data_IF_459052855834
#
_entry.id   IF_459052855834
#
_cell.length_a   1.000
_cell.length_b   1.000
_cell.length_c   1.000
_cell.angle_alpha   90.00
_cell.angle_beta   90.00
_cell.angle_gamma   90.00
#
_symmetry.space_group_name_H-M   'P 1'
#
loop_
_entity.id
_entity.type
_entity.pdbx_description
1 polymer ?
#
# COMPACT_ATOMS: atom_id res chain seq x y z
N UNK A 1 3.70 20.41 -38.08
CA UNK A 1 3.17 19.58 -36.70
C UNK A 1 3.76 18.38 -37.41
N UNK A 2 4.95 17.40 -37.26
CA UNK A 2 5.56 16.22 -37.56
C UNK A 2 6.69 16.53 -36.51
N UNK A 3 7.12 14.90 -36.23
CA UNK A 3 8.24 14.44 -35.63
C UNK A 3 8.83 15.01 -34.21
N UNK A 4 8.15 14.65 -33.06
CA UNK A 4 8.72 14.52 -32.11
C UNK A 4 8.52 12.87 -31.34
N UNK A 5 7.77 11.93 -31.98
CA UNK A 5 7.76 11.21 -31.83
C UNK A 5 9.26 9.62 -32.48
N UNK A 6 9.73 10.21 -33.08
CA UNK A 6 10.95 9.84 -33.92
C UNK A 6 11.92 9.64 -33.19
N UNK A 7 11.98 10.64 -32.36
CA UNK A 7 13.53 10.98 -31.79
C UNK A 7 13.80 9.99 -30.50
N UNK A 8 12.95 9.87 -29.88
CA UNK A 8 12.91 8.77 -28.50
C UNK A 8 13.09 7.15 -28.88
N UNK A 9 12.55 6.82 -30.11
CA UNK A 9 13.09 5.57 -30.01
C UNK A 9 14.41 5.17 -30.93
N UNK A 10 15.81 5.77 -30.39
CA UNK A 10 16.86 6.25 -31.11
C UNK A 10 17.79 6.24 -29.73
N UNK A 11 17.00 6.57 -28.45
CA UNK A 11 17.77 6.90 -27.16
C UNK A 11 17.50 5.74 -26.39
N UNK A 12 16.28 5.00 -26.65
CA UNK A 12 16.05 3.31 -25.97
C UNK A 12 17.39 2.53 -26.50
N UNK A 13 17.80 2.40 -27.82
CA UNK A 13 18.71 1.45 -28.45
C UNK A 13 19.72 1.88 -27.25
N UNK A 14 20.16 2.97 -26.97
CA UNK A 14 21.76 2.99 -26.01
C UNK A 14 21.33 2.33 -24.71
N UNK A 15 19.93 2.60 -23.95
CA UNK A 15 19.50 1.71 -22.76
C UNK A 15 19.74 0.23 -22.71
N UNK A 16 19.34 -0.43 -23.68
CA UNK A 16 19.60 -2.36 -24.07
C UNK A 16 21.04 -2.62 -23.87
N UNK A 17 22.00 -1.49 -24.09
CA UNK A 17 23.61 -2.12 -23.70
C UNK A 17 24.00 -2.70 -22.10
N UNK A 18 22.79 -2.32 -21.37
CA UNK A 18 23.69 -2.80 -20.03
C UNK A 18 23.35 -4.09 -19.48
N UNK A 19 22.07 -4.76 -19.80
CA UNK A 19 21.39 -6.33 -19.60
C UNK A 19 22.53 -7.31 -19.92
N UNK A 20 23.47 -6.64 -21.44
CA UNK A 20 24.14 -7.58 -22.49
C UNK A 20 25.78 -7.71 -21.98
N UNK A 21 26.17 -6.88 -20.56
CA UNK A 21 27.16 -6.87 -20.41
C UNK A 21 27.94 -8.03 -19.81
N UNK A 22 28.86 -8.40 -20.40
CA UNK A 22 29.84 -9.59 -19.09
C UNK A 22 30.26 -9.24 -18.62
N UNK A 23 30.64 -10.31 -17.57
CA UNK A 23 31.20 -9.79 -16.12
C UNK A 23 32.64 -9.61 -16.48
N UNK A 24 32.93 -8.48 -15.37
CA UNK A 24 33.81 -8.01 -15.59
C UNK A 24 35.01 -8.50 -14.36
N UNK A 25 34.41 -9.44 -13.89
CA UNK A 25 35.88 -11.00 -12.87
C UNK A 25 34.71 -11.54 -12.64
N UNK A 26 35.39 -13.07 -12.69
CA UNK A 26 34.62 -14.14 -12.14
C UNK A 26 34.27 -13.82 -10.82
N UNK A 27 33.30 -14.94 -10.84
CA UNK A 27 31.72 -14.43 -9.79
C UNK A 27 31.54 -15.86 -9.23
N UNK A 28 31.50 -16.35 -8.38
CA UNK A 28 31.32 -17.63 -7.46
C UNK A 28 30.09 -17.90 -6.62
N UNK A 29 29.37 -18.40 -7.37
CA UNK A 29 27.38 -18.11 -6.28
C UNK A 29 27.99 -18.85 -4.62
N UNK A 30 27.34 -18.28 -4.02
CA UNK A 30 27.61 -17.99 -2.73
C UNK A 30 26.67 -19.36 -1.98
N UNK A 31 26.01 -20.18 -3.17
CA UNK A 31 24.88 -20.92 -2.21
C UNK A 31 25.79 -22.34 -2.93
N UNK A 32 26.04 -22.72 -4.24
CA UNK A 32 26.20 -23.91 -4.90
C UNK A 32 27.70 -24.03 -5.30
N UNK A 33 28.52 -22.82 -5.42
CA UNK A 33 30.10 -22.63 -5.84
C UNK A 33 29.76 -22.78 -7.12
N UNK A 34 28.58 -22.59 -8.01
CA UNK A 34 29.36 -22.81 -9.13
C UNK A 34 30.15 -21.25 -9.76
N UNK A 35 30.64 -21.60 -10.60
CA UNK A 35 31.31 -20.24 -11.27
C UNK A 35 31.45 -19.60 -12.94
N UNK A 36 30.56 -18.22 -12.20
CA UNK A 36 30.60 -17.68 -13.33
C UNK A 36 31.65 -16.99 -14.31
N UNK A 37 32.54 -16.95 -15.04
CA UNK A 37 33.59 -16.19 -16.08
C UNK A 37 33.56 -15.23 -16.21
N UNK A 38 34.20 -14.59 -16.22
CA UNK A 38 34.20 -13.55 -16.78
C UNK A 38 34.53 -13.33 -18.18
N UNK A 39 33.97 -12.23 -19.07
CA UNK A 39 33.87 -12.27 -20.51
C UNK A 39 33.43 -13.17 -21.33
N UNK A 40 32.70 -14.45 -20.06
CA UNK A 40 31.79 -15.41 -21.08
C UNK A 40 30.20 -15.44 -20.07
N UNK A 41 30.09 -15.29 -19.67
CA UNK A 41 29.10 -14.85 -18.99
C UNK A 41 28.96 -13.10 -17.98
N UNK A 42 27.41 -13.34 -18.45
CA UNK A 42 26.93 -11.87 -18.61
C UNK A 42 26.22 -11.96 -16.79
N UNK A 43 26.00 -10.67 -16.64
CA UNK A 43 25.70 -10.38 -14.70
C UNK A 43 23.86 -10.74 -14.69
N UNK A 44 23.33 -10.81 -15.22
CA UNK A 44 21.87 -11.71 -16.25
C UNK A 44 22.17 -12.96 -16.06
N UNK A 45 23.40 -13.62 -15.85
CA UNK A 45 22.73 -14.98 -16.18
C UNK A 45 23.73 -15.40 -14.72
N UNK A 46 24.42 -14.36 -14.13
CA UNK A 46 24.33 -15.02 -12.56
C UNK A 46 23.31 -14.73 -11.74
N UNK A 47 22.35 -13.27 -11.72
CA UNK A 47 21.26 -13.29 -11.66
C UNK A 47 20.60 -13.87 -11.58
N UNK A 48 19.71 -14.88 -12.85
CA UNK A 48 19.07 -15.36 -12.73
C UNK A 48 19.16 -17.11 -12.32
N UNK A 49 20.86 -17.12 -12.13
CA UNK A 49 21.16 -18.58 -11.10
C UNK A 49 20.75 -18.63 -10.01
N UNK A 50 21.50 -17.54 -9.23
CA UNK A 50 21.01 -16.51 -7.90
C UNK A 50 19.65 -16.62 -7.21
N UNK A 51 18.85 -16.09 -8.33
CA UNK A 51 17.35 -16.28 -8.21
C UNK A 51 17.02 -17.41 -8.00
N UNK A 52 17.20 -18.79 -8.83
CA UNK A 52 16.91 -20.17 -8.84
C UNK A 52 17.37 -20.76 -7.56
N UNK A 53 17.94 -20.10 -7.08
CA UNK A 53 18.72 -20.87 -5.61
C UNK A 53 17.51 -20.21 -4.33
N UNK A 54 16.55 -19.32 -4.40
CA UNK A 54 15.72 -18.11 -3.70
C UNK A 54 14.12 -19.48 -4.37
N UNK A 55 14.41 -19.86 -5.42
CA UNK A 55 12.97 -20.33 -5.51
C UNK A 55 12.75 -21.91 -5.35
N UNK A 56 14.26 -22.74 -4.63
CA UNK A 56 14.40 -23.76 -4.21
C UNK A 56 14.80 -24.41 -3.34
N UNK A 57 14.39 -23.44 -2.40
CA UNK A 57 14.41 -23.45 -0.84
C UNK A 57 13.32 -24.68 0.11
N UNK A 58 13.75 -26.06 0.40
CA UNK A 58 12.84 -26.68 0.87
C UNK A 58 12.39 -26.62 1.99
N UNK A 59 12.59 -25.06 2.68
CA UNK A 59 12.05 -24.69 3.52
C UNK A 59 11.21 -23.94 3.21
N UNK A 60 10.17 -23.98 2.10
CA UNK A 60 8.66 -23.59 1.83
C UNK A 60 7.48 -24.08 2.09
N UNK A 61 7.48 -24.49 3.23
CA UNK A 61 6.45 -25.23 3.63
C UNK A 61 5.84 -23.85 4.79
N UNK A 62 4.30 -23.73 4.02
CA UNK A 62 3.41 -22.15 4.84
C UNK A 62 3.59 -22.65 6.37
N UNK A 63 4.16 -21.91 7.37
CA UNK A 63 4.16 -21.56 8.30
C UNK A 63 5.27 -20.40 9.14
N UNK A 64 4.65 -19.71 9.83
CA UNK A 64 5.21 -18.36 9.94
C UNK A 64 6.29 -17.50 9.66
N UNK A 65 5.74 -16.18 8.98
CA UNK A 65 6.96 -15.49 8.92
C UNK A 65 8.18 -14.90 9.49
N UNK A 66 8.78 -15.72 9.40
CA UNK A 66 10.26 -15.42 10.39
C UNK A 66 10.50 -13.78 10.83
N UNK A 67 9.54 -13.26 11.90
CA UNK A 67 10.25 -11.75 12.12
C UNK A 67 11.54 -11.43 12.43
N UNK A 68 12.39 -11.13 11.53
CA UNK A 68 13.40 -10.92 12.17
C UNK A 68 13.52 -10.23 14.28
N UNK A 69 14.25 -10.02 15.06
CA UNK A 69 13.54 -9.45 16.45
C UNK A 69 14.60 -8.58 15.98
N UNK A 70 14.17 -7.12 16.27
CA UNK A 70 14.50 -6.12 16.31
C UNK A 70 14.73 -4.88 15.46
N UNK A 71 15.06 -5.62 14.09
CA UNK A 71 15.69 -5.23 13.15
C UNK A 71 15.51 -4.77 11.98
N UNK A 72 13.53 -4.75 11.87
CA UNK A 72 13.08 -4.04 10.69
C UNK A 72 13.16 -2.67 10.72
N UNK A 73 12.23 -1.91 12.04
CA UNK A 73 11.80 -0.64 12.01
C UNK A 73 13.15 -0.01 12.20
N UNK A 74 14.25 0.09 12.81
CA UNK A 74 15.87 0.59 12.55
C UNK A 74 16.21 1.22 11.27
N UNK A 75 16.12 0.03 10.19
CA UNK A 75 15.96 0.18 8.97
C UNK A 75 15.21 0.72 7.69
N UNK A 76 14.12 0.24 8.51
CA UNK A 76 12.76 1.76 7.21
C UNK A 76 12.74 3.14 7.99
N UNK A 77 12.92 3.11 9.30
CA UNK A 77 12.94 4.45 9.74
C UNK A 77 14.52 5.06 8.97
N UNK A 78 15.67 4.80 9.07
CA UNK A 78 16.39 5.31 8.22
C UNK A 78 16.29 5.81 6.73
N UNK A 79 15.31 5.08 5.86
CA UNK A 79 15.59 5.44 4.35
C UNK A 79 14.38 6.38 4.77
N UNK A 80 12.80 6.40 5.46
CA UNK A 80 11.59 6.92 5.71
C UNK A 80 12.22 8.77 6.25
N UNK A 81 13.05 8.10 7.36
CA UNK A 81 13.08 9.92 8.22
C UNK A 81 14.00 11.13 6.67
N UNK A 82 14.65 10.79 6.09
CA UNK A 82 15.31 12.00 5.57
C UNK A 82 14.07 12.38 4.21
N UNK A 83 13.24 11.56 4.02
CA UNK A 83 12.12 12.18 3.09
C UNK A 83 11.22 12.31 4.05
N UNK A 84 10.62 12.47 5.26
CA UNK A 84 9.87 12.79 6.02
C UNK A 84 10.21 14.38 6.32
N UNK A 85 11.69 14.68 6.65
CA UNK A 85 12.57 16.03 6.55
C UNK A 85 11.94 16.74 5.79
N UNK A 86 12.56 16.32 3.83
CA UNK A 86 11.96 17.38 3.14
C UNK A 86 10.47 17.60 2.95
N UNK A 87 9.51 16.71 3.23
CA UNK A 87 8.34 16.78 3.07
C UNK A 87 7.88 18.02 3.83
N UNK A 88 8.46 17.61 5.59
CA UNK A 88 8.11 18.39 6.62
C UNK A 88 8.76 19.93 6.27
N UNK A 89 9.93 20.22 5.40
CA UNK A 89 10.28 21.16 5.14
C UNK A 89 9.05 22.26 3.99
N UNK A 90 8.50 21.46 3.40
CA UNK A 90 7.65 22.15 1.81
C UNK A 90 6.09 22.13 2.59
N UNK A 91 5.93 21.51 4.22
CA UNK A 91 4.38 21.98 4.49
C UNK A 91 4.79 23.35 5.43
N UNK A 92 3.69 24.10 5.30
CA UNK A 92 3.22 24.96 5.69
C UNK A 92 2.14 24.92 7.24
N UNK A 93 3.13 25.31 8.32
CA UNK A 93 2.49 25.09 9.50
C UNK A 93 0.98 25.46 10.14
N UNK A 94 0.33 25.37 10.89
CA UNK A 94 -1.27 25.97 11.50
C UNK A 94 -0.48 27.36 11.54
N UNK A 95 0.68 27.78 12.50
CA UNK A 95 1.30 29.11 12.74
C UNK A 95 1.39 30.24 11.50
N UNK A 96 1.61 29.62 10.55
CA UNK A 96 2.24 30.44 9.38
C UNK A 96 0.94 30.60 8.49
N UNK A 97 -0.02 29.59 7.92
CA UNK A 97 -1.02 29.87 7.14
C UNK A 97 -2.01 28.18 7.33
N UNK A 98 -3.47 28.23 7.39
CA UNK A 98 -4.34 27.57 7.32
C UNK A 98 -5.21 28.01 6.53
N UNK A 99 -5.89 27.22 6.32
CA UNK A 99 -7.10 27.14 5.21
C UNK A 99 -8.49 26.44 5.75
N UNK A 100 -9.90 27.14 5.70
CA UNK A 100 -10.91 26.45 6.21
C UNK A 100 -11.75 25.85 5.19
N UNK A 101 -12.24 24.37 5.10
CA UNK A 101 -12.10 23.37 3.95
C UNK A 101 -13.68 22.87 4.77
N UNK A 102 -14.91 23.40 3.36
CA UNK A 102 -16.23 23.35 4.17
C UNK A 102 -17.40 22.05 3.69
N UNK A 103 -17.41 20.92 3.85
CA UNK A 103 -17.72 20.15 3.28
C UNK A 103 -18.77 19.72 4.29
N UNK A 104 -19.86 18.51 3.20
CA UNK A 104 -21.02 18.04 4.04
C UNK A 104 -20.50 16.54 3.88
N UNK A 105 -21.05 15.94 5.03
CA UNK A 105 -20.82 14.24 4.82
C UNK A 105 -21.01 13.22 3.32
N UNK A 106 -22.70 13.63 2.95
CA UNK A 106 -23.32 13.03 2.10
C UNK A 106 -22.66 13.65 0.67
N UNK A 107 -21.83 14.73 0.59
CA UNK A 107 -21.10 14.85 -0.70
C UNK A 107 -19.71 15.04 -0.61
N UNK A 108 -19.15 14.28 0.43
CA UNK A 108 -17.76 14.46 0.83
C UNK A 108 -16.87 14.49 0.06
N UNK A 109 -16.86 13.92 -1.73
CA UNK A 109 -15.89 13.66 -2.98
C UNK A 109 -16.34 14.72 -3.62
N UNK A 110 -17.76 15.28 -3.47
CA UNK A 110 -18.17 16.29 -4.84
C UNK A 110 -17.67 17.66 -4.06
N UNK A 111 -17.81 17.97 -2.94
CA UNK A 111 -17.29 19.44 -2.03
C UNK A 111 -15.94 19.30 -1.98
N UNK A 112 -15.31 18.14 -1.89
CA UNK A 112 -13.65 18.13 -1.57
C UNK A 112 -13.30 18.31 -2.74
N UNK A 113 -13.18 17.50 -4.13
CA UNK A 113 -13.04 17.54 -5.54
C UNK A 113 -13.30 19.40 -5.63
N UNK A 114 -14.09 20.00 -5.59
CA UNK A 114 -14.51 21.39 -6.27
C UNK A 114 -13.58 22.18 -5.47
N UNK A 115 -13.30 22.10 -3.94
CA UNK A 115 -12.34 23.38 -3.40
C UNK A 115 -10.63 22.76 -3.81
N UNK A 116 -10.62 21.45 -3.50
CA UNK A 116 -9.51 21.06 -3.89
C UNK A 116 -8.75 21.55 -5.19
N UNK A 117 -9.59 21.39 -6.30
CA UNK A 117 -9.19 21.67 -7.75
C UNK A 117 -9.07 22.99 -7.51
N UNK A 118 -9.30 24.26 -6.93
CA UNK A 118 -9.30 25.65 -7.37
C UNK A 118 -8.02 26.24 -6.49
N UNK A 119 -7.94 25.55 -5.42
CA UNK A 119 -6.02 25.71 -4.71
C UNK A 119 -5.06 25.76 -5.12
N UNK A 120 -4.05 26.87 -4.74
CA UNK A 120 -2.98 26.72 -5.86
C UNK A 120 -1.94 25.98 -4.92
N UNK A 121 -0.75 25.97 -5.06
CA UNK A 121 0.19 24.85 -4.41
C UNK A 121 0.74 24.82 -2.92
N UNK A 122 1.14 26.32 -3.12
CA UNK A 122 0.72 27.14 -1.57
C UNK A 122 -0.30 26.62 -0.15
N UNK A 123 -1.46 26.94 -1.01
CA UNK A 123 -2.35 26.18 -0.34
C UNK A 123 -2.90 25.24 -0.34
N UNK A 124 -2.48 24.49 -0.90
CA UNK A 124 -2.68 22.68 -0.66
C UNK A 124 -1.66 22.37 0.02
N UNK A 125 -0.44 23.19 0.49
CA UNK A 125 0.65 22.91 1.34
C UNK A 125 0.61 23.44 2.93
N UNK A 126 -0.40 24.29 3.25
CA UNK A 126 -0.94 24.97 4.25
C UNK A 126 -1.75 23.48 4.50
N UNK A 127 -1.75 23.40 6.19
CA UNK A 127 -2.77 23.08 7.29
C UNK A 127 -4.14 23.68 6.92
N UNK A 128 -5.19 22.41 7.05
CA UNK A 128 -6.59 22.81 6.66
C UNK A 128 -7.27 22.15 7.79
N UNK A 129 -8.08 23.14 8.29
CA UNK A 129 -9.35 23.11 9.29
C UNK A 129 -10.79 22.59 8.14
N UNK A 130 -10.49 21.55 8.56
CA UNK A 130 -12.02 21.40 8.09
C UNK A 130 -13.17 21.04 8.73
N UNK A 131 -14.18 21.98 8.44
CA UNK A 131 -15.56 22.17 8.72
C UNK A 131 -16.90 21.05 7.92
N UNK A 132 -17.40 20.10 8.91
CA UNK A 132 -18.83 19.12 8.53
C UNK A 132 -19.82 20.53 8.58
N UNK A 133 -20.63 20.65 7.52
CA UNK A 133 -21.74 21.27 7.21
C UNK A 133 -23.07 20.62 8.35
N UNK A 134 -23.65 21.64 9.28
CA UNK A 134 -24.37 21.19 10.17
C UNK A 134 -23.89 21.06 11.42
N UNK A 135 -22.28 20.68 11.41
CA UNK A 135 -21.49 20.12 13.10
C UNK A 135 -20.50 21.52 14.06
N UNK A 136 -20.88 21.11 14.97
CA UNK A 136 -19.93 22.12 15.95
C UNK A 136 -18.72 21.72 15.80
N UNK A 137 -17.87 22.41 14.70
CA UNK A 137 -16.38 22.29 14.71
C UNK A 137 -15.70 22.64 16.06
N UNK A 138 -15.46 21.47 16.73
CA UNK A 138 -14.56 22.07 17.95
C UNK A 138 -12.87 21.58 18.00
N UNK A 139 -12.31 21.42 16.50
CA UNK A 139 -11.25 20.65 16.71
C UNK A 139 -10.81 20.67 15.23
N UNK A 140 -9.61 21.48 15.33
CA UNK A 140 -8.97 21.77 14.16
C UNK A 140 -7.94 20.36 13.39
N UNK A 141 -7.40 19.60 14.40
CA UNK A 141 -6.62 18.65 14.04
C UNK A 141 -7.19 16.86 13.45
N UNK A 142 -8.18 16.95 14.20
CA UNK A 142 -8.45 15.74 14.28
C UNK A 142 -9.52 15.46 13.08
N UNK A 143 -10.74 16.90 12.61
CA UNK A 143 -11.20 16.43 11.45
C UNK A 143 -10.70 16.59 10.08
N UNK A 144 -9.36 16.86 9.52
CA UNK A 144 -8.54 16.48 8.85
C UNK A 144 -7.92 15.05 8.65
N UNK A 145 -7.70 13.77 9.68
CA UNK A 145 -7.72 12.77 9.68
C UNK A 145 -9.21 12.08 9.01
N UNK A 146 -10.27 12.60 9.93
CA UNK A 146 -11.49 11.97 9.34
C UNK A 146 -12.17 12.07 8.00
N UNK A 147 -11.48 13.69 8.04
CA UNK A 147 -12.28 13.67 6.28
C UNK A 147 -11.00 12.81 5.30
N UNK A 148 -9.99 12.80 5.44
CA UNK A 148 -8.94 11.67 5.06
C UNK A 148 -9.37 10.35 4.38
N UNK A 149 -9.75 9.93 6.02
CA UNK A 149 -10.36 8.24 5.97
C UNK A 149 -12.07 8.36 5.11
N UNK A 150 -12.72 9.52 5.45
CA UNK A 150 -14.01 9.57 4.59
C UNK A 150 -13.61 9.67 2.69
N UNK A 151 -12.59 10.20 2.50
CA UNK A 151 -12.28 9.91 1.26
C UNK A 151 -11.94 8.98 0.56
N UNK A 152 -10.74 8.73 1.67
CA UNK A 152 -10.29 7.00 1.44
C UNK A 152 -11.74 6.15 0.68
N UNK A 153 -12.32 5.98 2.06
CA UNK A 153 -13.57 4.84 2.22
C UNK A 153 -14.54 4.86 0.71
N UNK A 154 -14.87 6.43 0.03
CA UNK A 154 -15.36 6.69 -0.81
C UNK A 154 -14.76 6.55 -2.51
N UNK A 155 -13.78 6.83 -2.40
CA UNK A 155 -12.90 6.69 -3.49
C UNK A 155 -12.45 5.62 -3.76
N UNK A 156 -12.03 4.94 -2.95
CA UNK A 156 -11.79 2.79 -3.08
C UNK A 156 -13.29 1.99 -2.65
N UNK A 157 -14.22 2.93 -2.78
CA UNK A 157 -15.14 1.79 -3.16
C UNK A 157 -16.01 1.05 -4.27
N UNK A 158 -15.78 -0.07 -3.94
CA UNK A 158 -16.05 -0.92 -5.92
C UNK A 158 -17.46 -0.47 -6.66
N UNK A 159 -18.27 0.62 -5.95
CA UNK A 159 -19.40 0.51 -6.66
C UNK A 159 -19.35 1.96 -7.38
N UNK A 160 -18.38 3.26 -7.16
CA UNK A 160 -17.36 4.33 -7.71
C UNK A 160 -16.72 3.34 -9.06
N UNK A 161 -15.66 2.33 -8.67
CA UNK A 161 -15.50 1.51 -9.62
C UNK A 161 -13.95 2.48 -10.10
N UNK A 162 -13.54 3.39 -9.64
CA UNK A 162 -12.48 4.22 -9.50
C UNK A 162 -11.17 2.94 -9.39
N UNK A 163 -11.16 2.03 -8.43
CA UNK A 163 -9.84 1.52 -8.33
C UNK A 163 -10.36 0.00 -8.06
N UNK A 164 -9.56 -1.13 -8.32
CA UNK A 164 -10.13 -2.44 -7.84
C UNK A 164 -9.20 -3.30 -6.91
N UNK A 165 -8.95 -4.44 -6.77
CA UNK A 165 -8.18 -5.29 -6.02
C UNK A 165 -7.57 -5.96 -6.85
N UNK A 166 -6.36 -5.79 -6.57
CA UNK A 166 -5.04 -6.88 -7.24
C UNK A 166 -5.51 -8.43 -7.28
N UNK A 167 -5.32 -9.09 -8.79
CA UNK A 167 -5.36 -10.81 -8.49
C UNK A 167 -4.19 -11.44 -8.17
N UNK A 168 -3.94 -10.78 -6.73
CA UNK A 168 -2.55 -11.79 -5.84
C UNK A 168 -2.75 -12.24 -4.64
N UNK A 169 -1.93 -13.41 -4.26
CA UNK A 169 -1.98 -13.92 -2.85
C UNK A 169 -2.41 -12.42 -1.91
N UNK A 170 -2.08 -11.29 -1.91
CA UNK A 170 -1.96 -10.38 -0.86
C UNK A 170 -2.63 -8.82 -1.60
N UNK A 171 -4.18 -9.41 -1.72
CA UNK A 171 -4.44 -8.35 -3.10
C UNK A 171 -4.65 -7.35 -2.37
N UNK A 172 -4.51 -5.83 -3.34
CA UNK A 172 -3.97 -4.49 -3.10
C UNK A 172 -4.59 -3.34 -3.66
N UNK A 173 -4.81 -2.76 -3.71
CA UNK A 173 -5.97 -1.49 -4.64
C UNK A 173 -4.51 -0.98 -5.78
N UNK A 174 -5.17 -1.19 -6.99
CA UNK A 174 -4.78 -0.25 -8.33
C UNK A 174 -5.64 0.21 -8.98
N UNK A 175 -5.61 1.29 -9.99
CA UNK A 175 -6.51 1.68 -11.08
C UNK A 175 -7.48 0.79 -11.94
N UNK A 176 -8.89 1.21 -12.07
CA UNK A 176 -9.57 0.39 -12.85
C UNK A 176 -9.18 0.77 -13.69
N UNK A 177 -8.86 -0.28 -15.06
CA UNK A 177 -8.43 -0.13 -16.50
C UNK A 177 -8.63 0.52 -16.93
N UNK A 178 -8.92 1.70 -18.13
CA UNK A 178 -9.80 2.35 -19.16
C UNK A 178 -10.96 3.36 -18.63
N UNK A 179 -10.64 3.48 -16.71
CA UNK A 179 -11.49 4.45 -16.56
C UNK A 179 -11.27 5.90 -16.61
N UNK A 180 -12.34 6.87 -16.75
CA UNK A 180 -12.10 8.25 -17.65
C UNK A 180 -12.62 8.94 -16.60
N UNK A 181 -12.81 8.76 -15.29
CA UNK A 181 -13.16 9.93 -13.88
C UNK A 181 -11.81 10.72 -13.75
N UNK A 182 -10.84 10.93 -14.68
CA UNK A 182 -9.92 12.05 -14.28
C UNK A 182 -9.89 13.00 -13.03
N UNK A 183 -10.95 13.32 -12.54
CA UNK A 183 -10.97 14.91 -12.13
C UNK A 183 -10.58 13.81 -10.12
N UNK A 184 -11.45 12.80 -10.27
CA UNK A 184 -11.64 11.93 -9.31
C UNK A 184 -9.73 11.48 -9.10
N UNK A 185 -9.12 11.12 -9.66
CA UNK A 185 -8.16 10.44 -10.08
C UNK A 185 -6.85 11.65 -9.61
N UNK A 186 -7.13 13.27 -9.92
CA UNK A 186 -5.85 14.14 -9.57
C UNK A 186 -6.59 13.95 -8.23
N UNK A 187 -7.91 14.23 -7.69
CA UNK A 187 -7.85 14.33 -6.14
C UNK A 187 -7.48 13.62 -5.49
N UNK A 188 -7.82 12.20 -5.63
CA UNK A 188 -6.79 10.66 -5.14
C UNK A 188 -5.66 10.94 -4.78
N UNK A 189 -4.75 11.72 -5.48
CA UNK A 189 -3.38 12.25 -6.23
C UNK A 189 -2.91 13.43 -4.34
N UNK A 190 -4.12 14.24 -4.39
CA UNK A 190 -3.90 15.42 -3.57
C UNK A 190 -4.03 15.16 -2.40
N UNK A 191 -5.19 13.82 -1.94
CA UNK A 191 -5.62 13.14 -0.52
C UNK A 191 -4.25 12.19 -0.40
N UNK A 192 -3.34 11.72 -0.88
CA UNK A 192 -1.92 11.10 -1.07
C UNK A 192 -1.27 12.05 -0.17
N UNK A 193 -0.93 13.27 -1.28
CA UNK A 193 0.14 14.25 -1.45
C UNK A 193 -0.33 14.58 0.06
N UNK A 194 -1.56 15.16 0.51
CA UNK A 194 -1.70 15.56 1.67
C UNK A 194 -1.87 14.76 3.04
N UNK A 195 -2.36 13.35 3.14
CA UNK A 195 -2.00 12.80 3.59
C UNK A 195 -0.16 12.56 4.09
N UNK A 196 0.40 12.48 3.24
CA UNK A 196 1.80 12.70 3.28
C UNK A 196 2.76 13.55 4.22
N UNK A 197 2.16 15.08 3.68
CA UNK A 197 2.46 16.30 4.71
C UNK A 197 2.15 16.18 5.96
N UNK A 198 0.78 15.46 5.98
CA UNK A 198 0.01 15.32 7.64
C UNK A 198 0.38 14.32 8.58
N UNK A 199 1.70 13.82 7.57
CA UNK A 199 2.15 12.81 8.28
C UNK A 199 0.26 11.50 9.07
N UNK A 200 -0.78 11.41 8.21
CA UNK A 200 -1.80 10.93 8.43
C UNK A 200 -1.97 9.47 7.67
N UNK A 201 -1.68 8.30 8.24
CA UNK A 201 -2.09 7.12 7.55
C UNK A 201 -3.30 7.11 6.91
N UNK A 202 -3.09 6.50 5.66
CA UNK A 202 -4.58 6.32 4.81
C UNK A 202 -4.63 4.55 4.74
N UNK A 203 -5.72 4.20 4.61
CA UNK A 203 -6.19 3.10 4.82
C UNK A 203 -6.29 2.51 3.16
N UNK A 204 -5.34 2.86 2.24
CA UNK A 204 -5.34 2.49 1.09
C UNK A 204 -4.12 1.61 0.79
N UNK A 205 -3.86 0.22 0.75
CA UNK A 205 -2.85 -0.42 0.23
C UNK A 205 -2.74 -0.62 -1.16
N UNK A 206 -1.99 0.06 -1.23
CA UNK A 206 -1.64 0.23 -2.86
C UNK A 206 -0.52 -0.95 -3.76
N UNK A 207 -1.06 -1.14 -4.90
CA UNK A 207 -0.31 -2.86 -5.36
C UNK A 207 1.05 -2.27 -5.75
N UNK A 208 2.04 -2.97 -5.69
CA UNK A 208 3.53 -2.51 -6.18
C UNK A 208 3.86 -2.14 -7.43
N UNK A 209 3.28 -2.57 -8.55
CA UNK A 209 3.46 -1.70 -9.88
C UNK A 209 3.47 -0.46 -9.42
N UNK A 210 1.64 0.38 -9.11
CA UNK A 210 1.44 1.26 -8.89
C UNK A 210 2.35 2.49 -8.36
N UNK A 211 2.42 1.62 -6.71
CA UNK A 211 3.60 2.78 -6.42
C UNK A 211 4.91 3.15 -6.76
N UNK A 212 5.42 2.33 -7.61
CA UNK A 212 6.78 2.15 -8.31
C UNK A 212 6.03 3.88 -9.59
N UNK A 213 5.34 3.49 -9.76
CA UNK A 213 4.85 4.54 -10.99
C UNK A 213 4.29 6.02 -10.47
N UNK A 214 3.79 6.00 -9.45
CA UNK A 214 3.75 7.01 -8.33
C UNK A 214 5.40 8.04 -7.85
N UNK A 215 5.86 6.66 -8.01
CA UNK A 215 7.83 6.85 -7.85
C UNK A 215 8.68 7.17 -8.99
N UNK A 216 8.08 7.32 -10.06
CA UNK A 216 8.89 7.59 -11.61
C UNK A 216 9.86 6.08 -11.41
N UNK A 217 9.67 5.33 -11.31
CA UNK A 217 10.26 4.35 -11.17
C UNK A 217 9.45 3.18 -12.24
N UNK A 218 10.82 2.81 -13.36
CA UNK A 218 10.34 1.19 -14.49
C UNK A 218 9.89 0.27 -13.30
N UNK A 219 8.19 -0.13 -14.39
CA UNK A 219 8.29 -1.94 -13.97
C UNK A 219 9.06 -2.64 -14.50
N UNK A 220 9.23 -3.86 -14.08
CA UNK A 220 9.73 -4.96 -14.54
C UNK A 220 8.25 -6.31 -14.81
N UNK A 221 8.81 -7.12 -15.77
CA UNK A 221 7.69 -8.11 -15.95
C UNK A 221 7.60 -8.84 -14.63
N UNK A 222 8.59 -9.10 -13.74
CA UNK A 222 8.13 -9.24 -12.61
C UNK A 222 7.32 -8.61 -11.69
N UNK A 223 7.00 -7.51 -11.75
CA UNK A 223 6.00 -6.30 -11.16
C UNK A 223 4.53 -7.22 -11.29
N UNK A 224 4.40 -7.60 -12.65
CA UNK A 224 2.84 -8.19 -13.17
C UNK A 224 2.08 -9.18 -11.86
N UNK A 225 3.28 -9.98 -11.30
CA UNK A 225 3.11 -10.38 -10.22
C UNK A 225 2.36 -10.54 -9.18
N UNK A 226 2.33 -9.16 -8.96
CA UNK A 226 1.82 -8.05 -7.92
C UNK A 226 0.14 -7.54 -8.28
N UNK A 227 0.08 -7.46 -9.67
CA UNK A 227 -1.33 -6.84 -10.29
C UNK A 227 -2.21 -8.02 -10.95
N UNK A 228 -1.81 -8.90 -11.12
CA UNK A 228 -2.23 -10.08 -11.82
C UNK A 228 -0.84 -11.65 -11.77
N UNK A 229 -1.37 -12.60 -10.60
CA UNK A 229 -0.78 -14.09 -10.93
C UNK A 229 -1.30 -14.60 -12.15
N UNK A 230 -2.30 -14.72 -12.47
CA UNK A 230 -2.69 -15.61 -13.79
C UNK A 230 -1.98 -15.16 -15.08
N UNK A 231 -2.06 -13.74 -15.59
CA UNK A 231 -1.55 -13.00 -16.24
C UNK A 231 -0.19 -13.36 -16.49
N UNK A 232 0.51 -13.18 -15.02
CA UNK A 232 2.05 -13.40 -14.85
C UNK A 232 2.11 -14.64 -15.74
N UNK A 233 1.79 -16.07 -14.85
CA UNK A 233 1.95 -16.93 -14.79
C UNK A 233 1.55 -17.52 -16.28
N UNK A 234 0.89 -17.02 -17.02
CA UNK A 234 0.00 -17.42 -18.67
C UNK A 234 1.18 -17.18 -19.29
N UNK A 235 1.68 -15.50 -19.16
CA UNK A 235 2.86 -14.86 -20.00
C UNK A 235 4.40 -15.85 -19.78
N UNK A 236 4.53 -16.33 -18.21
CA UNK A 236 5.65 -17.24 -18.40
C UNK A 236 5.42 -18.67 -18.91
N UNK A 237 4.63 -18.65 -18.96
CA UNK A 237 4.38 -20.49 -19.87
C UNK A 237 4.61 -19.80 -21.23
N UNK A 238 3.72 -19.02 -21.80
CA UNK A 238 4.00 -18.83 -23.41
C UNK A 238 5.66 -18.43 -23.89
N UNK A 239 6.43 -17.41 -22.58
CA UNK A 239 7.97 -17.49 -22.72
C UNK A 239 8.74 -18.70 -23.01
N UNK A 240 8.26 -20.60 -22.28
CA UNK A 240 9.31 -20.94 -22.28
C UNK A 240 8.68 -22.06 -23.20
N UNK A 241 7.35 -22.17 -23.32
CA UNK A 241 6.55 -23.45 -24.53
C UNK A 241 6.41 -23.04 -25.96
N UNK A 242 6.19 -23.76 -26.52
CA UNK A 242 5.90 -23.55 -28.09
C UNK A 242 4.09 -23.19 -28.04
N UNK A 243 3.33 -22.44 -28.42
CA UNK A 243 2.21 -22.16 -28.06
C UNK A 243 1.26 -22.07 -29.54
N UNK A 244 2.05 -22.77 -30.76
CA UNK A 244 1.63 -23.15 -32.30
C UNK A 244 0.45 -24.29 -31.46
N UNK A 245 -0.84 -24.00 -32.35
CA UNK A 245 -2.12 -24.40 -32.33
C UNK A 245 -2.64 -24.97 -31.02
N UNK A 246 -1.40 -24.11 -29.65
CA UNK A 246 -2.44 -24.13 -28.55
C UNK A 246 -3.23 -22.70 -27.90
N UNK A 247 -2.83 -21.72 -28.30
CA UNK A 247 -2.96 -20.53 -28.04
C UNK A 247 -3.10 -19.50 -28.83
N UNK A 248 -4.37 -19.16 -29.52
CA UNK A 248 -4.60 -18.09 -30.47
C UNK A 248 -5.35 -16.76 -30.02
N UNK A 249 -4.58 -16.08 -29.45
CA UNK A 249 -4.34 -15.15 -29.34
C UNK A 249 -3.91 -13.86 -30.53
N UNK A 250 -4.40 -12.95 -30.66
CA UNK A 250 -3.83 -11.66 -31.33
C UNK A 250 -3.19 -10.52 -30.43
N UNK A 251 -2.61 -9.63 -30.99
CA UNK A 251 -1.78 -8.54 -30.46
C UNK A 251 -2.88 -7.35 -30.22
N UNK A 252 -3.96 -7.90 -29.25
CA UNK A 252 -4.77 -6.83 -28.46
C UNK A 252 -5.18 -7.53 -27.13
N UNK A 253 -5.84 -7.15 -26.76
CA UNK A 253 -6.52 -7.53 -25.20
C UNK A 253 -7.94 -6.94 -25.05
N UNK A 254 -8.67 -8.03 -24.75
CA UNK A 254 -10.50 -7.80 -24.65
C UNK A 254 -10.67 -7.66 -23.15
N UNK A 255 -11.40 -6.61 -22.74
CA UNK A 255 -11.50 -5.83 -21.69
C UNK A 255 -12.86 -5.38 -21.76
N UNK A 256 -13.63 -6.01 -21.10
CA UNK A 256 -15.33 -5.41 -20.81
C UNK A 256 -15.61 -5.71 -22.48
N UNK A 257 -15.78 -6.59 -22.78
CA UNK A 257 -16.23 -6.88 -24.52
C UNK A 257 -15.57 -5.54 -25.54
N UNK A 258 -14.57 -4.83 -24.95
CA UNK A 258 -13.77 -4.02 -26.15
C UNK A 258 -12.25 -4.39 -26.11
N UNK A 259 -12.21 -4.66 -27.53
CA UNK A 259 -10.80 -5.08 -27.80
C UNK A 259 -10.12 -3.89 -27.69
N UNK A 260 -8.69 -4.06 -27.21
CA UNK A 260 -7.88 -2.65 -27.23
C UNK A 260 -6.22 -3.40 -27.68
N UNK A 261 -5.85 -2.80 -28.89
CA UNK A 261 -4.73 -3.50 -29.86
C UNK A 261 -3.71 -3.04 -29.25
N UNK A 262 -2.93 -3.19 -28.80
CA UNK A 262 -1.25 -3.42 -28.36
C UNK A 262 -0.39 -2.70 -28.84
N UNK A 263 -0.68 -2.93 -30.17
CA UNK A 263 0.38 -2.15 -31.50
C UNK A 263 -0.42 -2.18 -32.34
N UNK A 264 -0.37 -1.35 -33.87
CA UNK A 264 -0.99 -0.95 -34.78
C UNK A 264 -1.12 -2.46 -35.68
N UNK A 265 -2.74 -2.11 -36.05
CA UNK A 265 -3.19 -3.30 -36.40
C UNK A 265 -3.49 -4.61 -35.69
N UNK A 266 -3.27 -4.84 -34.20
CA UNK A 266 -3.03 -5.52 -33.21
C UNK A 266 -3.52 -6.93 -33.52
N UNK A 267 -5.53 -6.27 -33.57
CA UNK A 267 -6.63 -7.28 -33.75
C UNK A 267 -5.92 -8.01 -34.75
N UNK A 268 -5.69 -7.58 -35.83
CA UNK A 268 -5.32 -8.98 -37.34
C UNK A 268 -4.20 -9.39 -36.91
N UNK A 269 -3.32 -9.41 -36.01
CA UNK A 269 -1.78 -9.97 -35.76
C UNK A 269 -1.92 -10.90 -35.07
N UNK A 270 -1.69 -12.03 -35.32
CA UNK A 270 -1.36 -13.73 -34.28
C UNK A 270 -0.50 -13.13 -33.89
N UNK A 271 -0.41 -14.15 -32.63
CA UNK A 271 0.05 -14.86 -31.63
C UNK A 271 1.15 -16.00 -32.21
N UNK A 272 2.45 -15.80 -32.59
CA UNK A 272 2.84 -17.28 -32.79
C UNK A 272 4.32 -16.99 -32.13
N UNK A 273 5.31 -18.57 -32.44
CA UNK A 273 6.27 -18.63 -31.80
C UNK A 273 7.66 -17.52 -32.10
N UNK A 274 7.53 -17.22 -32.98
CA UNK A 274 8.16 -16.14 -33.83
C UNK A 274 8.14 -14.81 -33.33
N UNK A 275 6.30 -14.29 -32.89
CA UNK A 275 6.50 -13.01 -32.43
C UNK A 275 6.14 -13.16 -31.04
N UNK A 276 6.06 -14.14 -30.22
CA UNK A 276 5.16 -13.89 -28.92
C UNK A 276 6.39 -13.59 -27.63
N UNK A 277 7.40 -13.46 -27.63
CA UNK A 277 8.27 -12.33 -27.19
C UNK A 277 8.14 -11.13 -27.40
N UNK A 278 7.64 -10.42 -28.46
CA UNK A 278 7.29 -9.16 -28.49
C UNK A 278 5.68 -9.08 -28.09
N UNK A 279 4.69 -9.97 -27.86
CA UNK A 279 3.34 -10.03 -27.58
C UNK A 279 3.81 -9.81 -25.95
N UNK A 280 4.30 -10.90 -25.20
CA UNK A 280 4.54 -10.89 -23.87
C UNK A 280 5.13 -9.05 -23.33
N UNK A 281 5.97 -8.65 -24.39
CA UNK A 281 6.33 -7.63 -23.67
C UNK A 281 5.38 -6.00 -23.53
N UNK A 282 4.76 -6.17 -25.13
CA UNK A 282 3.61 -5.17 -25.18
C UNK A 282 2.22 -5.65 -24.17
N UNK A 283 1.74 -7.08 -24.19
CA UNK A 283 1.02 -7.17 -22.81
C UNK A 283 1.27 -6.65 -21.61
N UNK A 284 2.70 -6.89 -21.06
CA UNK A 284 2.98 -6.58 -20.11
C UNK A 284 3.26 -5.63 -19.69
N UNK A 285 3.64 -4.01 -20.66
CA UNK A 285 3.16 -2.82 -20.38
C UNK A 285 2.07 -2.46 -20.30
N UNK A 286 1.16 -3.39 -21.14
CA UNK A 286 -0.62 -3.02 -21.51
C UNK A 286 -0.57 -2.99 -20.10
N UNK A 287 -0.71 -4.43 -19.43
CA UNK A 287 -1.19 -4.37 -17.71
C UNK A 287 -0.76 -3.87 -16.68
N UNK A 288 0.71 -3.18 -17.05
CA UNK A 288 1.11 -2.67 -15.63
C UNK A 288 1.03 -0.82 -16.19
N UNK A 289 1.02 -0.51 -17.61
CA UNK A 289 0.63 1.03 -17.42
C UNK A 289 -0.04 1.11 -18.39
N UNK A 290 -0.07 0.92 -19.45
CA UNK A 290 -0.80 0.83 -20.74
C UNK A 290 -2.76 1.39 -20.31
N UNK A 291 -3.35 0.59 -19.96
CA UNK A 291 -4.25 0.21 -19.41
C UNK A 291 -4.66 1.41 -18.57
N UNK A 292 -3.91 1.35 -17.44
CA UNK A 292 -4.07 2.89 -16.53
C UNK A 292 -3.83 3.99 -16.60
N UNK A 293 -3.33 4.40 -17.99
CA UNK A 293 -2.45 5.69 -18.29
C UNK A 293 -2.94 6.77 -17.42
N UNK A 294 -4.36 7.12 -18.17
CA UNK A 294 -4.83 8.54 -17.98
C UNK A 294 -5.06 8.40 -15.90
N UNK A 295 -5.34 7.12 -15.73
CA UNK A 295 -5.61 7.13 -14.30
C UNK A 295 -4.03 7.50 -13.61
N UNK A 296 -3.20 7.02 -13.47
CA UNK A 296 -1.89 6.98 -12.88
C UNK A 296 -0.89 8.30 -13.41
N UNK A 297 -1.30 9.23 -14.24
CA UNK A 297 -0.89 10.47 -14.68
C UNK A 297 -1.39 11.74 -14.37
N UNK A 298 -2.89 11.39 -14.02
CA UNK A 298 -3.85 11.94 -12.84
C UNK A 298 -3.27 12.09 -11.55
N UNK A 299 -3.19 10.99 -10.81
CA UNK A 299 -2.85 10.70 -9.56
C UNK A 299 -1.58 11.49 -9.28
N UNK A 300 -0.65 11.28 -10.32
CA UNK A 300 0.77 12.06 -10.74
C UNK A 300 0.60 13.37 -10.63
N UNK A 301 -0.45 13.98 -10.81
CA UNK A 301 -0.40 15.25 -11.10
C UNK A 301 -0.74 15.84 -9.91
N UNK A 302 -1.92 15.00 -8.90
CA UNK A 302 -2.15 15.64 -7.84
C UNK A 302 -1.58 15.44 -7.30
N UNK A 303 -0.75 14.75 -7.05
CA UNK A 303 0.53 14.45 -5.75
C UNK A 303 1.69 15.20 -5.88
N UNK A 304 2.06 15.03 -7.07
CA UNK A 304 3.36 15.82 -7.48
C UNK A 304 2.94 17.91 -7.34
N UNK A 305 1.96 18.13 -7.03
CA UNK A 305 1.60 19.64 -6.79
C UNK A 305 2.08 19.67 -5.18
N UNK A 306 1.90 18.67 -4.20
CA UNK A 306 1.73 18.74 -2.69
C UNK A 306 3.47 18.26 -2.85
N UNK A 307 3.83 16.96 -3.32
CA UNK A 307 4.93 16.49 -2.78
C UNK A 307 5.57 16.14 -4.37
N UNK A 308 6.98 17.18 -4.17
CA UNK A 308 8.17 16.73 -5.59
C UNK A 308 8.23 15.33 -5.90
N UNK A 309 8.30 15.02 -7.15
CA UNK A 309 8.45 13.62 -7.24
C UNK A 309 10.24 13.38 -6.93
N UNK A 310 11.06 14.51 -6.97
CA UNK A 310 12.21 14.60 -6.75
C UNK A 310 12.40 14.23 -5.21
N UNK A 311 11.79 14.44 -4.32
CA UNK A 311 11.67 14.04 -2.53
C UNK A 311 11.67 12.57 -2.78
N UNK A 312 10.39 11.67 -3.14
CA UNK A 312 10.07 10.76 -3.19
C UNK A 312 10.98 9.53 -4.10
N UNK A 313 11.31 10.13 -5.16
CA UNK A 313 11.69 8.71 -6.30
C UNK A 313 12.64 8.12 -6.02
N UNK A 314 13.71 8.31 -4.77
CA UNK A 314 14.69 7.41 -4.71
C UNK A 314 14.36 6.10 -3.17
N UNK A 315 12.84 6.52 -2.98
CA UNK A 315 12.23 5.20 -2.22
C UNK A 315 12.02 4.40 -2.84
N UNK A 316 12.15 2.98 -2.59
CA UNK A 316 11.84 1.76 -2.54
C UNK A 316 10.42 2.09 -2.63
N UNK A 317 9.29 1.09 -3.95
CA UNK A 317 7.89 1.55 -3.61
C UNK A 317 7.58 0.38 -2.00
N UNK A 318 8.28 -0.11 -1.31
CA UNK A 318 7.67 -0.75 0.26
C UNK A 318 7.63 0.56 1.52
N UNK A 319 8.62 1.43 1.13
CA UNK A 319 9.01 2.33 2.06
C UNK A 319 7.80 3.08 1.77
N UNK A 320 7.70 3.66 0.50
CA UNK A 320 6.46 4.73 0.10
C UNK A 320 5.12 3.89 0.74
N UNK A 321 4.93 2.75 0.64
CA UNK A 321 3.45 2.06 1.26
C UNK A 321 3.39 2.27 2.38
N UNK A 322 4.25 2.27 2.81
CA UNK A 322 4.77 2.57 4.56
C UNK A 322 4.31 4.32 5.11
N UNK A 323 5.23 5.07 4.21
CA UNK A 323 4.88 6.75 4.29
C UNK A 323 3.37 7.11 4.28
N UNK A 324 2.49 6.80 2.76
CA UNK A 324 1.05 6.31 2.50
C UNK A 324 0.46 5.57 3.72
N UNK A 325 0.41 4.47 3.95
CA UNK A 325 -0.56 3.70 4.60
C UNK A 325 -0.31 3.24 6.14
N UNK A 326 1.41 3.70 6.46
CA UNK A 326 1.51 3.15 7.83
C UNK A 326 2.10 1.61 7.45
N UNK A 327 3.30 1.33 8.73
CA UNK A 327 3.78 -0.36 8.75
C UNK A 327 2.92 -1.42 8.77
N UNK A 328 2.63 -2.10 8.09
CA UNK A 328 1.90 -3.49 8.02
C UNK A 328 2.63 -4.81 8.89
N UNK A 329 4.12 -4.42 9.82
CA UNK A 329 4.36 -5.30 10.83
C UNK A 329 4.03 -4.70 12.40
N UNK A 330 3.32 -5.32 13.10
CA UNK A 330 2.96 -4.85 13.94
C UNK A 330 3.91 -5.59 15.31
N UNK A 331 4.54 -4.66 15.91
CA UNK A 331 5.80 -5.17 17.30
C UNK A 331 4.62 -5.20 18.24
N UNK A 332 4.53 -6.51 19.09
CA UNK A 332 3.87 -6.80 19.95
C UNK A 332 4.87 -6.25 21.12
N UNK A 333 5.91 -5.97 21.25
CA UNK A 333 6.32 -5.61 22.35
C UNK A 333 6.53 -3.65 22.72
N UNK A 334 6.69 -3.11 21.58
CA UNK A 334 6.37 -1.77 20.87
C UNK A 334 4.74 -1.31 21.76
N UNK A 335 3.92 -2.22 21.10
CA UNK A 335 2.58 -1.97 21.51
C UNK A 335 2.20 -1.98 23.07
N UNK A 336 2.86 -3.14 23.45
CA UNK A 336 2.59 -3.32 24.98
C UNK A 336 3.21 -2.21 25.89
N UNK A 337 4.70 -2.22 25.47
CA UNK A 337 5.12 -0.75 26.23
C UNK A 337 4.70 0.46 25.84
N UNK A 338 3.57 0.87 25.10
CA UNK A 338 3.14 2.36 24.93
C UNK A 338 1.48 1.93 25.47
N UNK A 339 1.44 0.93 26.01
CA UNK A 339 -0.17 0.64 25.94
C UNK A 339 -0.51 1.24 27.86
N UNK A 340 -1.50 2.19 27.95
CA UNK A 340 -2.23 2.24 29.20
C UNK A 340 -3.07 1.54 29.63
N UNK A 341 -2.60 1.16 31.01
CA UNK A 341 -4.14 0.59 32.22
C UNK A 341 -4.70 1.64 32.68
N UNK A 342 -5.89 1.18 32.97
CA UNK A 342 -6.90 2.20 33.58
C UNK A 342 -8.09 1.04 34.05
N UNK A 343 -8.18 1.93 35.16
CA UNK A 343 -9.65 1.27 36.53
C UNK A 343 -8.88 0.46 37.07
N UNK A 344 -9.13 -1.11 37.03
CA UNK A 344 -8.69 -2.01 38.05
C UNK A 344 -7.25 -2.71 37.42
N UNK A 345 -7.00 -2.06 36.06
CA UNK A 345 -5.82 -3.36 35.25
C UNK A 345 -4.72 -2.42 36.07
N UNK A 346 -3.51 -2.78 35.97
CA UNK A 346 -2.21 -2.68 36.04
C UNK A 346 -1.82 -3.40 35.14
N UNK A 347 0.00 -3.09 34.52
CA UNK A 347 0.82 -3.89 33.99
C UNK A 347 0.96 -5.09 34.40
N UNK A 348 0.72 -5.31 35.70
CA UNK A 348 0.91 -6.89 36.72
C UNK A 348 -0.18 -7.80 36.54
N UNK A 349 -1.53 -7.04 36.25
CA UNK A 349 -3.11 -7.70 36.56
C UNK A 349 -2.77 -8.63 35.91
N UNK A 350 -3.11 -10.51 36.27
CA UNK A 350 -3.55 -11.21 35.94
C UNK A 350 -4.07 -11.09 34.47
N UNK A 351 -5.41 -10.44 34.13
CA UNK A 351 -5.64 -11.12 32.87
C UNK A 351 -5.07 -9.78 32.16
N UNK A 352 -4.32 -8.85 32.35
CA UNK A 352 -3.47 -8.11 31.33
C UNK A 352 -2.37 -9.30 30.94
N UNK A 353 -1.35 -9.64 32.03
CA UNK A 353 -0.61 -10.74 31.59
C UNK A 353 -1.08 -11.95 30.73
N UNK A 354 -2.11 -12.42 30.85
CA UNK A 354 -3.16 -13.24 29.81
C UNK A 354 -3.56 -12.48 28.56
N UNK A 355 -3.79 -11.49 28.78
CA UNK A 355 -4.20 -10.91 27.39
C UNK A 355 -2.76 -10.58 26.34
N UNK A 356 -1.50 -10.26 26.63
CA UNK A 356 -0.44 -10.22 25.99
C UNK A 356 -0.11 -11.33 26.02
N UNK A 357 0.10 -12.20 26.26
CA UNK A 357 0.55 -13.71 26.70
C UNK A 357 -0.13 -14.24 24.94
N UNK A 358 -1.45 -13.69 24.56
CA UNK A 358 -2.25 -14.10 24.04
C UNK A 358 -2.14 -13.68 22.80
N UNK A 359 -1.97 -12.19 22.97
CA UNK A 359 -1.74 -11.38 21.69
C UNK A 359 -0.15 -11.84 20.89
N UNK A 360 1.05 -12.34 22.12
CA UNK A 360 2.19 -12.52 21.69
C UNK A 360 2.48 -13.83 20.82
N UNK A 361 1.03 -14.60 20.67
CA UNK A 361 0.68 -15.61 20.29
C UNK A 361 0.05 -15.10 18.78
N UNK A 362 -0.32 -14.42 18.76
CA UNK A 362 -1.11 -14.45 17.19
C UNK A 362 -0.47 -14.10 16.36
N UNK A 363 -0.69 -14.51 15.03
CA UNK A 363 -0.23 -14.21 13.55
C UNK A 363 -0.22 -12.63 13.43
N UNK A 364 0.63 -12.61 12.18
CA UNK A 364 0.70 -10.69 11.67
C UNK A 364 -0.84 -10.06 11.38
N UNK A 365 -1.60 -11.57 10.74
CA UNK A 365 -2.83 -11.01 10.31
C UNK A 365 -4.15 -10.74 11.30
N UNK A 366 -3.79 -11.90 12.37
CA UNK A 366 -4.58 -11.80 13.44
C UNK A 366 -4.15 -10.31 14.43
N UNK A 367 -3.20 -9.97 14.72
CA UNK A 367 -2.55 -9.16 14.72
C UNK A 367 -3.37 -7.38 14.07
N UNK A 368 -3.04 -7.56 13.05
CA UNK A 368 -3.55 -6.12 12.45
C UNK A 368 -5.40 -6.19 12.69
N UNK A 369 -6.00 -7.35 12.44
CA UNK A 369 -7.37 -7.73 12.84
C UNK A 369 -7.72 -6.98 14.01
N UNK A 370 -7.02 -7.20 15.30
CA UNK A 370 -6.79 -7.11 16.53
C UNK A 370 -6.83 -5.59 16.50
N UNK A 371 -6.01 -4.83 15.99
CA UNK A 371 -5.75 -3.61 15.65
C UNK A 371 -6.87 -2.70 15.40
N UNK A 372 -7.31 -3.39 13.99
CA UNK A 372 -8.10 -2.81 12.96
C UNK A 372 -9.57 -2.43 13.91
N UNK A 373 -9.65 -3.79 15.06
CA UNK A 373 -10.67 -3.73 16.09
C UNK A 373 -10.43 -2.48 17.09
N UNK A 374 -9.56 -2.36 17.55
CA UNK A 374 -9.33 -1.34 18.84
C UNK A 374 -8.73 -0.09 18.00
N UNK A 375 -8.43 0.26 16.83
CA UNK A 375 -8.00 1.63 16.63
C UNK A 375 -8.89 2.11 15.64
N UNK A 376 -9.45 1.04 14.96
CA UNK A 376 -10.04 1.43 12.84
C UNK A 376 -9.38 1.67 12.04
N UNK A 377 -7.58 1.01 12.61
CA UNK A 377 -6.53 1.12 11.40
C UNK A 377 -5.74 -0.68 11.59
N UNK A 378 -5.50 -1.13 10.44
CA UNK A 378 -5.16 -2.06 10.64
C UNK A 378 -3.34 -2.24 10.35
N UNK A 379 -2.52 -0.69 10.12
CA UNK A 379 -1.14 -0.49 10.18
C UNK A 379 -0.95 0.21 11.21
N UNK A 380 0.42 0.53 11.61
CA UNK A 380 0.87 1.46 12.80
C UNK A 380 1.83 2.53 12.02
N UNK A 381 1.25 3.48 12.64
CA UNK A 381 2.57 4.58 12.69
C UNK A 381 3.71 4.31 12.42
N UNK A 382 4.51 5.32 11.11
CA UNK A 382 5.83 4.87 11.14
C UNK A 382 6.61 5.25 12.85
N UNK A 383 6.10 5.71 13.47
CA UNK A 383 6.97 6.23 14.77
C UNK A 383 6.63 5.51 15.69
N UNK A 384 6.07 4.09 15.37
CA UNK A 384 5.10 2.62 16.01
C UNK A 384 4.29 3.33 17.06
N UNK A 385 4.27 2.71 18.34
CA UNK A 385 2.75 2.38 18.90
C UNK A 385 2.60 4.12 19.79
N UNK A 386 4.23 4.34 20.45
CA UNK A 386 4.29 6.20 20.51
C UNK A 386 3.84 7.03 19.62
N UNK A 387 3.69 7.01 18.49
CA UNK A 387 2.68 7.55 17.32
C UNK A 387 1.54 7.54 17.18
N UNK A 388 0.63 6.90 18.15
CA UNK A 388 -0.63 6.44 17.87
C UNK A 388 -1.25 7.81 18.21
N UNK A 389 -2.54 7.75 17.15
CA UNK A 389 -3.42 9.27 17.41
C UNK A 389 -4.91 8.63 17.21
N UNK A 390 -5.63 9.72 18.19
CA UNK A 390 -7.34 8.82 17.81
C UNK A 390 -7.61 9.09 16.29
N UNK A 391 -8.85 8.63 16.05
CA UNK A 391 -9.41 9.27 15.03
C UNK A 391 -9.27 10.89 14.71
N UNK A 392 -9.19 11.46 15.73
CA UNK A 392 -9.15 13.64 15.50
C UNK A 392 -7.83 13.43 15.78
N UNK A 393 -7.03 12.64 15.16
CA UNK A 393 -5.45 12.89 14.95
C UNK A 393 -4.85 13.47 16.52
N UNK A 394 -4.98 13.56 17.46
CA UNK A 394 -4.47 13.94 18.37
C UNK A 394 -3.98 12.73 19.36
N UNK A 395 -3.10 13.20 19.96
CA UNK A 395 -2.09 11.85 19.85
C UNK A 395 -2.53 11.60 21.31
N UNK A 396 -2.86 10.26 21.34
CA UNK A 396 -3.43 8.85 21.96
C UNK A 396 -2.93 7.56 22.29
N UNK A 397 -2.42 7.32 23.14
CA UNK A 397 -2.23 6.20 23.24
C UNK A 397 -2.77 4.55 22.97
N UNK A 398 -2.85 3.50 23.00
CA UNK A 398 -3.81 2.84 22.91
C UNK A 398 -4.15 2.43 24.58
N UNK A 399 -5.37 2.15 25.11
CA UNK A 399 -5.82 2.36 26.50
C UNK A 399 -6.77 0.72 26.56
N UNK A 400 -6.05 0.39 27.39
CA UNK A 400 -7.28 -1.17 28.22
C UNK A 400 -7.54 -0.63 29.77
N UNK A 401 -9.15 -0.70 29.39
CA UNK A 401 -9.59 -0.17 30.68
C UNK A 401 -10.85 -1.74 31.36
N UNK A 402 -10.59 -1.72 32.22
CA UNK A 402 -11.32 -2.85 32.86
C UNK A 402 -12.53 -2.46 33.34
N UNK A 403 -13.35 -3.80 32.86
CA UNK A 403 -14.99 -3.46 32.61
C UNK A 403 -15.32 -4.53 33.56
N UNK A 404 -16.53 -4.61 34.24
CA UNK A 404 -17.20 -5.94 34.68
C UNK A 404 -17.51 -6.96 33.62
N UNK A 405 -16.81 -7.76 34.58
CA UNK A 405 -17.27 -9.62 33.59
C UNK A 405 -18.70 -10.41 34.17
N UNK A 406 -19.46 -10.55 33.20
CA UNK A 406 -20.37 -11.60 32.79
C UNK A 406 -20.49 -12.70 31.92
N UNK A 407 -21.40 -13.54 32.10
CA UNK A 407 -20.67 -14.93 31.37
C UNK A 407 -21.64 -14.02 29.81
N UNK A 408 -20.39 -15.02 29.41
CA UNK A 408 -20.44 -14.41 27.35
C UNK A 408 -20.04 -12.74 26.77
N UNK A 409 -19.64 -11.96 28.44
CA UNK A 409 -19.29 -10.74 27.86
C UNK A 409 -18.23 -10.98 26.84
N UNK A 410 -18.37 -9.76 25.66
CA UNK A 410 -17.24 -9.59 24.89
C UNK A 410 -16.78 -8.41 24.98
N UNK A 411 -15.30 -8.63 25.14
CA UNK A 411 -14.31 -6.78 24.79
C UNK A 411 -14.55 -6.07 23.73
N UNK A 412 -14.98 -4.83 24.33
CA UNK A 412 -15.35 -3.95 23.60
C UNK A 412 -14.04 -3.02 23.25
N UNK A 413 -14.86 -2.25 21.85
CA UNK A 413 -13.65 -1.18 21.93
C UNK A 413 -14.13 0.29 21.10
N UNK A 414 -13.37 1.20 21.69
CA UNK A 414 -14.07 2.66 20.98
C UNK A 414 -12.54 3.28 20.41
N UNK A 415 -12.70 2.64 19.10
CA UNK A 415 -11.69 3.40 17.90
C UNK A 415 -11.22 4.92 17.91
N UNK A 416 -12.56 5.67 18.09
CA UNK A 416 -12.52 7.22 18.18
C UNK A 416 -11.61 7.47 19.35
N UNK A 417 -11.45 6.48 20.44
CA UNK A 417 -9.72 7.16 21.74
C UNK A 417 -9.23 5.88 21.63
N UNK A 418 -8.79 4.86 20.44
CA UNK A 418 -7.77 3.92 21.43
C UNK A 418 -8.22 3.00 22.15
N UNK A 419 -9.11 2.81 22.38
CA UNK A 419 -9.48 2.49 24.12
C UNK A 419 -9.96 1.00 24.00
N UNK A 420 -10.17 0.13 24.72
CA UNK A 420 -10.11 -1.18 24.57
C UNK A 420 -10.78 -1.51 26.08
N UNK A 421 -12.03 -1.77 25.71
CA UNK A 421 -12.83 -2.61 26.89
C UNK A 421 -13.06 -3.94 27.40
N UNK A 422 -11.97 -3.72 28.08
CA UNK A 422 -11.68 -5.32 28.71
C UNK A 422 -12.10 -6.17 29.37
N UNK A 423 -13.28 -6.85 29.68
CA UNK A 423 -13.81 -7.46 30.94
C UNK A 423 -12.80 -7.95 32.10
N UNK A 424 -12.96 -8.20 33.05
CA UNK A 424 -12.10 -9.03 34.14
C UNK A 424 -12.30 -10.79 34.13
N UNK A 425 -11.70 -11.37 32.87
CA UNK A 425 -12.36 -12.28 33.03
C UNK A 425 -11.62 -13.92 33.81
N UNK A 426 -12.38 -14.58 34.29
CA UNK A 426 -11.86 -15.51 35.13
C UNK A 426 -11.03 -16.60 35.32
N UNK A 427 -10.63 -16.58 33.74
CA UNK A 427 -9.21 -17.67 33.33
C UNK A 427 -9.34 -17.11 32.10
N UNK A 428 -7.77 -17.62 31.53
CA UNK A 428 -7.15 -17.30 30.48
C UNK A 428 -8.11 -17.75 29.15
N UNK A 429 -8.36 -19.11 29.52
CA UNK A 429 -9.18 -19.89 28.61
C UNK A 429 -10.53 -18.45 27.94
N UNK A 430 -11.11 -18.57 28.57
CA UNK A 430 -12.41 -17.54 27.96
C UNK A 430 -11.44 -16.07 27.86
N UNK A 431 -11.24 -15.80 28.44
CA UNK A 431 -10.26 -14.58 27.52
C UNK A 431 -9.89 -14.69 26.04
N UNK A 432 -9.09 -16.12 26.24
CA UNK A 432 -8.67 -16.47 24.81
C UNK A 432 -10.49 -16.54 23.27
N UNK A 433 -11.19 -17.36 24.52
CA UNK A 433 -12.34 -17.67 23.61
C UNK A 433 -13.19 -16.52 23.20
N UNK A 434 -13.08 -15.26 23.96
CA UNK A 434 -14.04 -14.00 23.68
C UNK A 434 -12.98 -13.18 22.42
N UNK A 435 -11.97 -13.34 22.55
CA UNK A 435 -11.19 -12.83 21.67
C UNK A 435 -10.95 -13.53 20.46
N UNK A 436 -10.75 -14.29 20.43
CA UNK A 436 -11.07 -15.38 18.73
C UNK A 436 -12.37 -15.24 18.41
N UNK A 437 -13.12 -15.12 19.24
CA UNK A 437 -15.06 -14.81 18.79
C UNK A 437 -14.60 -13.00 18.09
N UNK A 438 -14.18 -11.89 18.60
CA UNK A 438 -14.28 -10.89 18.14
C UNK A 438 -13.40 -10.71 17.00
N UNK A 439 -11.81 -11.54 16.96
CA UNK A 439 -11.67 -11.63 15.34
C UNK A 439 -11.96 -12.01 14.81
N UNK A 440 -12.77 -13.26 14.67
CA UNK A 440 -13.63 -13.93 13.95
C UNK A 440 -14.83 -13.15 13.03
N UNK A 441 -15.30 -12.01 14.03
CA UNK A 441 -16.46 -11.54 13.83
C UNK A 441 -16.18 -9.70 13.57
N UNK A 442 -15.22 -9.32 13.83
CA UNK A 442 -14.72 -7.99 13.71
C UNK A 442 -14.92 -7.38 12.18
N UNK A 443 -15.09 -8.04 10.80
CA UNK A 443 -15.45 -7.73 9.45
C UNK A 443 -17.03 -7.22 9.84
N UNK A 444 -17.62 -7.85 10.44
CA UNK A 444 -19.17 -7.56 10.30
C UNK A 444 -20.06 -6.40 11.04
N UNK A 445 -19.47 -5.68 11.38
CA UNK A 445 -19.48 -3.96 11.51
C UNK A 445 -19.02 -3.91 13.00
N UNK A 446 -18.89 -2.67 13.62
CA UNK A 446 -18.81 -1.99 14.75
C UNK A 446 -20.38 -1.97 15.81
N UNK A 447 -20.03 -2.69 16.24
CA UNK A 447 -21.54 -2.73 17.50
C UNK A 447 -22.46 -4.75 17.21
N UNK A 448 -21.63 -5.19 18.09
CA UNK A 448 -22.08 -6.81 18.85
C UNK A 448 -22.80 -5.96 19.78
N UNK A 449 -23.74 -5.35 19.66
CA UNK A 449 -24.57 -5.39 21.34
C UNK A 449 -25.13 -6.65 22.00
#
# INVERSE_FOLDING_TARGET
MGNKHSRKLNDLALIKKKGRRKLKTDIICPICSEVYRAKINTYADFDYHFELHQENDPDSTAGAIKIPDDVIFPKAEAKILPIRRQIDYIRIPWNVAHLDIHVSREKILDDSLQQMMSLSQAELRSEFHIFFQGEISQDAGGLTKEWLGLLIKELFNEQIGLFRLSNSDDPRYLPSPHNECIEYYILTGIVIGKALLENIPLDCALCKPFLKHLLGQECSHHDLKFQDKDIYNSLRYMKKNTIQNIIFESFSVNYNNINYPITEDGDNILVTDDNKESYILLRTEYELYGSMYNAIESIKTGLYRLVPQEYISSLKAKYFDYMICGNPVINVKDWKFHTEYTGDYSPSHRVIVWFWDIVFSLSQKSLRDLLQFVTGTSRVPIDGFAGLRTLRGDPARFKIVSVEYYKNVLPRAHTCFNRFDLPIYPNKLSLKSALTTVLANHTLGFGMD
#
